data_IF_523005059433
#
_entry.id   IF_523005059433
#
_cell.length_a   1.000
_cell.length_b   1.000
_cell.length_c   1.000
_cell.angle_alpha   90.00
_cell.angle_beta   90.00
_cell.angle_gamma   90.00
#
_symmetry.space_group_name_H-M   'P 1'
#
loop_
_entity.id
_entity.type
_entity.pdbx_description
1 polymer ?
#
# COMPACT_ATOMS: atom_id res chain seq x y z
N UNK A 1 -10.28 -16.05 -10.59
CA UNK A 1 -8.90 -16.05 -10.70
C UNK A 1 -8.12 -15.50 -10.46
N UNK A 2 -7.33 -15.19 -9.25
CA UNK A 2 -6.25 -14.47 -8.48
C UNK A 2 -5.40 -13.16 -9.01
N UNK A 3 -4.81 -13.67 -9.85
CA UNK A 3 -4.25 -12.43 -10.77
C UNK A 3 -5.38 -11.14 -11.24
N UNK A 4 -6.11 -11.38 -11.98
CA UNK A 4 -7.00 -9.94 -12.33
C UNK A 4 -7.31 -9.29 -11.16
N UNK A 5 -7.89 -10.37 -9.98
CA UNK A 5 -8.44 -9.47 -8.83
C UNK A 5 -7.14 -8.43 -7.92
N UNK A 6 -6.30 -9.14 -8.06
CA UNK A 6 -4.79 -8.60 -7.11
C UNK A 6 -4.70 -7.01 -8.13
N UNK A 7 -4.62 -7.45 -9.56
CA UNK A 7 -4.70 -5.85 -10.30
C UNK A 7 -5.68 -4.97 -10.17
N UNK A 8 -6.77 -5.61 -10.08
CA UNK A 8 -7.95 -4.57 -9.44
C UNK A 8 -8.05 -3.67 -8.40
N UNK A 9 -7.56 -4.88 -7.10
CA UNK A 9 -7.09 -4.18 -6.22
C UNK A 9 -6.36 -2.88 -6.03
N UNK A 10 -4.82 -3.52 -6.41
CA UNK A 10 -3.91 -2.30 -6.93
C UNK A 10 -4.02 -0.71 -7.34
N UNK A 11 -5.10 -1.18 -8.62
CA UNK A 11 -6.11 -0.38 -9.33
C UNK A 11 -6.70 0.69 -8.10
N UNK A 12 -7.62 -0.18 -7.44
CA UNK A 12 -8.34 0.10 -6.47
C UNK A 12 -7.68 1.27 -5.29
N UNK A 13 -6.49 0.65 -4.84
CA UNK A 13 -5.94 1.45 -3.96
C UNK A 13 -5.34 2.51 -4.70
N UNK A 14 -4.52 2.73 -5.69
CA UNK A 14 -4.13 3.72 -6.32
C UNK A 14 -4.97 4.63 -6.00
N UNK A 15 -6.20 4.60 -6.84
CA UNK A 15 -7.59 5.33 -6.73
C UNK A 15 -7.89 6.22 -5.31
N UNK A 16 -7.94 5.46 -4.46
CA UNK A 16 -7.90 5.49 -3.75
C UNK A 16 -7.04 6.89 -2.79
N UNK A 17 -5.71 6.67 -3.01
CA UNK A 17 -4.82 7.40 -2.69
C UNK A 17 -4.62 8.67 -3.45
N UNK A 18 -5.10 8.30 -5.05
CA UNK A 18 -5.04 9.66 -5.79
C UNK A 18 -6.57 10.72 -5.05
N UNK A 19 -7.53 10.19 -4.65
CA UNK A 19 -8.59 11.07 -4.24
C UNK A 19 -7.87 11.79 -2.66
N UNK A 20 -7.42 10.83 -1.75
CA UNK A 20 -6.78 11.61 -0.50
C UNK A 20 -5.57 12.43 -0.62
N UNK A 21 -5.52 12.50 -2.50
CA UNK A 21 -4.12 13.28 -2.41
C UNK A 21 -4.52 15.02 -1.73
N UNK A 22 -6.30 15.52 -1.95
CA UNK A 22 -6.31 16.97 -1.29
C UNK A 22 -6.54 17.05 -0.30
N UNK A 23 -6.59 15.57 0.70
CA UNK A 23 -6.67 15.96 2.19
C UNK A 23 -5.26 15.91 2.42
N UNK A 24 -4.17 15.69 2.10
CA UNK A 24 -2.67 15.50 1.84
C UNK A 24 -1.85 14.16 2.03
N UNK A 25 -2.26 13.84 1.49
CA UNK A 25 -2.14 12.22 1.41
C UNK A 25 -0.62 12.40 0.85
N UNK A 26 -0.47 12.88 -0.19
CA UNK A 26 0.51 13.32 -1.01
C UNK A 26 1.57 14.10 -0.33
N UNK A 27 2.90 14.16 -0.81
CA UNK A 27 3.91 14.63 -0.36
C UNK A 27 4.02 15.95 -1.27
N UNK A 28 4.48 16.92 -0.66
CA UNK A 28 4.65 17.58 0.65
C UNK A 28 3.08 17.65 1.92
N UNK A 29 2.70 17.16 2.80
CA UNK A 29 1.51 17.29 3.13
C UNK A 29 1.17 16.68 4.86
N UNK A 30 0.61 16.05 4.76
CA UNK A 30 0.32 15.46 6.04
C UNK A 30 1.37 15.06 6.86
N UNK A 31 1.85 15.21 8.04
CA UNK A 31 2.58 14.24 8.58
C UNK A 31 2.36 12.41 8.08
N UNK A 32 3.79 12.13 8.56
CA UNK A 32 4.06 10.69 8.35
C UNK A 32 3.26 9.84 9.16
N UNK A 33 2.89 10.23 10.25
CA UNK A 33 2.13 9.27 11.69
C UNK A 33 0.47 9.40 10.77
N UNK A 34 0.20 10.57 10.85
CA UNK A 34 -0.93 10.42 9.65
C UNK A 34 -1.38 9.69 8.57
N UNK A 35 -0.45 10.16 7.30
CA UNK A 35 -0.36 9.29 6.92
C UNK A 35 -0.48 7.46 6.74
N UNK A 36 -0.03 7.21 7.79
CA UNK A 36 0.09 5.91 8.32
C UNK A 36 -0.93 5.34 8.94
N UNK A 37 -1.49 6.40 9.44
CA UNK A 37 -3.10 5.88 9.92
C UNK A 37 -3.78 5.86 9.04
N UNK A 38 -3.89 7.15 7.33
CA UNK A 38 -4.89 6.96 6.45
C UNK A 38 -4.62 5.77 6.40
N UNK A 39 -2.79 4.97 6.03
CA UNK A 39 -2.99 3.61 4.96
C UNK A 39 -3.11 2.47 6.13
N UNK A 40 -3.30 2.33 7.38
CA UNK A 40 -4.10 1.60 7.88
C UNK A 40 -5.27 1.18 7.93
N UNK A 41 -6.22 2.57 7.54
CA UNK A 41 -7.53 2.24 8.06
C UNK A 41 -8.53 2.26 6.80
N UNK A 42 -7.43 2.61 5.43
CA UNK A 42 -8.69 3.04 4.46
C UNK A 42 -7.53 2.12 3.62
N UNK A 43 -5.92 2.38 3.01
CA UNK A 43 -5.64 1.76 1.82
C UNK A 43 -5.34 0.22 1.82
N UNK A 44 -4.90 0.10 3.31
CA UNK A 44 -4.73 -1.48 3.61
C UNK A 44 -5.93 -2.15 3.13
N UNK A 45 -6.55 -2.07 4.16
CA UNK A 45 -8.36 -2.71 3.78
C UNK A 45 -8.28 -2.53 1.56
N UNK A 46 -8.13 -1.64 1.30
CA UNK A 46 -8.69 -1.30 0.37
C UNK A 46 -7.26 -2.18 -1.00
N UNK A 47 -6.41 -2.58 -0.30
CA UNK A 47 -5.73 -3.65 -1.00
C UNK A 47 -5.77 -5.00 -0.96
N UNK A 48 -6.08 -5.57 0.40
CA UNK A 48 -6.41 -6.55 1.02
C UNK A 48 -7.64 -7.32 0.43
N UNK A 49 -8.83 -6.31 0.58
CA UNK A 49 -9.78 -7.14 0.14
C UNK A 49 -10.51 -8.08 -0.38
N UNK A 50 -10.66 -9.50 -0.14
CA UNK A 50 -10.59 -10.64 -1.02
C UNK A 50 -9.58 -11.76 -1.17
N UNK A 51 -7.95 -11.05 -0.80
CA UNK A 51 -7.17 -11.87 -0.73
C UNK A 51 -7.37 -12.96 -0.15
N UNK A 52 -7.70 -12.78 0.90
CA UNK A 52 -8.29 -14.19 1.73
C UNK A 52 -8.77 -14.98 1.42
N UNK A 53 -9.78 -15.05 0.47
CA UNK A 53 -10.49 -15.64 -0.88
C UNK A 53 -9.62 -16.51 -1.30
N UNK A 54 -8.37 -16.25 -2.02
CA UNK A 54 -7.85 -16.69 -3.39
C UNK A 54 -6.58 -16.95 -2.72
N UNK A 55 -6.40 -18.21 -3.47
CA UNK A 55 -4.77 -19.05 -3.56
C UNK A 55 -4.26 -17.80 -4.40
N UNK A 56 -3.18 -17.38 -3.44
CA UNK A 56 -2.10 -16.13 -4.04
C UNK A 56 -1.02 -16.79 -4.01
N UNK A 57 0.16 -17.05 -5.31
CA UNK A 57 1.01 -17.61 -5.73
C UNK A 57 2.28 -16.13 -4.82
N UNK A 58 3.47 -17.09 -5.03
CA UNK A 58 4.79 -16.42 -4.52
C UNK A 58 5.16 -15.35 -5.51
N UNK A 59 4.29 -15.38 -6.53
CA UNK A 59 4.94 -14.54 -7.67
C UNK A 59 4.18 -13.16 -7.41
N UNK A 60 2.48 -13.09 -7.43
CA UNK A 60 1.77 -12.70 -7.13
C UNK A 60 1.76 -11.71 -5.50
N UNK A 61 1.88 -12.92 -4.54
CA UNK A 61 2.65 -11.98 -2.95
C UNK A 61 3.93 -11.08 -3.48
N UNK A 62 4.36 -10.94 -4.04
CA UNK A 62 6.09 -10.34 -4.85
C UNK A 62 5.07 -9.06 -5.29
N UNK A 63 4.16 -9.21 -6.52
CA UNK A 63 3.64 -7.85 -6.71
C UNK A 63 2.75 -7.16 -5.79
N UNK A 64 2.02 -7.86 -4.90
CA UNK A 64 1.44 -7.12 -3.63
C UNK A 64 2.52 -6.45 -2.89
N UNK A 65 3.40 -7.03 -2.40
CA UNK A 65 4.73 -6.16 -1.46
C UNK A 65 5.22 -4.78 -2.29
N UNK A 66 5.40 -5.30 -3.79
CA UNK A 66 6.03 -4.36 -4.26
C UNK A 66 4.62 -2.99 -4.56
N UNK A 67 3.74 -3.59 -4.92
CA UNK A 67 3.13 -2.40 -4.86
C UNK A 67 2.73 -1.74 -3.37
N UNK A 68 2.56 -2.32 -2.15
CA UNK A 68 2.41 -1.54 -0.86
C UNK A 68 3.71 -0.78 -0.96
N UNK A 69 5.10 -1.70 -1.28
CA UNK A 69 5.87 -0.34 -1.16
C UNK A 69 5.80 0.70 -2.11
N UNK A 70 6.00 0.91 -3.11
CA UNK A 70 5.38 1.69 -3.96
C UNK A 70 4.29 2.97 -3.70
N UNK A 71 3.38 2.61 -2.87
CA UNK A 71 2.17 3.60 -2.86
C UNK A 71 2.92 4.30 -1.24
N UNK A 72 3.23 3.54 -0.01
CA UNK A 72 3.53 3.83 0.56
C UNK A 72 4.84 4.91 0.61
N UNK A 73 5.63 4.68 0.01
CA UNK A 73 7.09 5.34 -0.21
C UNK A 73 6.18 6.72 -1.04
N UNK A 74 5.95 6.67 -2.19
CA UNK A 74 4.94 8.14 -3.08
C UNK A 74 4.53 8.53 -1.90
N UNK A 75 3.45 8.11 -1.01
CA UNK A 75 3.20 9.31 0.02
C UNK A 75 3.98 9.93 0.83
N UNK A 76 4.71 9.13 1.16
CA UNK A 76 6.11 9.77 1.97
C UNK A 76 7.26 10.78 0.92
N UNK A 77 6.94 10.84 -0.05
CA UNK A 77 8.34 11.36 -0.87
C UNK A 77 9.28 10.96 -1.01
N UNK A 78 9.69 9.22 -0.88
CA UNK A 78 10.87 8.73 -0.67
C UNK A 78 11.04 7.97 -2.35
N UNK A 79 12.37 8.10 -2.55
CA UNK A 79 12.74 7.63 -3.40
C UNK A 79 12.03 6.33 -3.93
N UNK A 80 11.84 5.69 -5.28
CA UNK A 80 11.70 3.80 -5.46
C UNK A 80 12.82 3.20 -4.75
N UNK A 81 13.97 3.73 -4.83
CA UNK A 81 14.75 2.86 -4.65
C UNK A 81 15.21 2.80 -3.34
N UNK A 82 14.57 3.29 -2.28
CA UNK A 82 14.81 3.43 -0.73
C UNK A 82 14.26 1.27 -0.42
N UNK A 83 14.55 1.44 0.62
CA UNK A 83 14.05 -0.13 0.82
C UNK A 83 13.06 -0.16 1.53
N UNK A 84 12.17 -0.44 0.91
CA UNK A 84 10.82 -0.81 1.51
C UNK A 84 10.44 -1.58 2.53
N UNK A 85 10.76 -2.55 3.10
CA UNK A 85 10.72 -3.10 4.71
C UNK A 85 11.46 -2.21 5.59
N UNK A 86 12.73 -1.26 5.19
CA UNK A 86 12.82 0.05 6.85
C UNK A 86 11.83 1.00 6.54
N UNK A 87 11.37 1.03 5.78
CA UNK A 87 10.09 2.26 5.56
C UNK A 87 9.23 1.84 6.35
N UNK A 88 8.36 0.69 6.27
CA UNK A 88 7.47 -0.13 6.90
C UNK A 88 7.80 -0.13 8.32
N UNK A 89 8.86 -0.60 8.68
CA UNK A 89 9.09 -0.73 9.95
C UNK A 89 9.30 0.69 10.59
N UNK A 90 10.18 1.90 10.05
CA UNK A 90 10.04 3.05 10.34
C UNK A 90 8.30 3.43 10.78
N UNK A 91 7.46 3.34 9.79
CA UNK A 91 5.98 4.00 10.10
C UNK A 91 5.41 2.88 10.57
N UNK A 92 5.79 2.01 10.92
CA UNK A 92 5.11 0.94 12.02
C UNK A 92 3.32 0.01 11.04
N UNK A 93 4.10 0.07 9.96
CA UNK A 93 2.76 -0.26 8.77
C UNK A 93 3.55 -2.01 9.17
N UNK A 94 2.24 -2.67 9.18
CA UNK A 94 2.47 -4.35 8.66
C UNK A 94 2.78 -4.58 7.54
N UNK A 95 4.00 -5.60 6.96
CA UNK A 95 3.72 -5.88 5.87
C UNK A 95 2.44 -6.86 5.45
N UNK A 96 2.35 -6.83 3.88
CA UNK A 96 1.21 -6.99 3.61
C UNK A 96 0.88 -9.18 3.64
N UNK A 97 2.07 -9.38 4.06
CA UNK A 97 1.85 -10.94 4.48
C UNK A 97 1.59 -11.48 5.84
N UNK A 98 1.54 -10.20 6.42
CA UNK A 98 1.16 -10.62 8.27
C UNK A 98 -0.31 -9.50 8.22
N UNK A 99 -0.76 -8.95 7.07
CA UNK A 99 -2.00 -8.72 7.33
C UNK A 99 -3.40 -9.48 6.93
#
# INVERSE_FOLDING_TARGET
KAKPHIKNRIRACNQSVFKLTTAGLSYPGLNCEVKTHIWNTVNCPMLTYGLETLHITNSEMGDLKSAQGSIVKRGLGLSKRSHYHRVLQACNIKPIEEV
#
